data_IF_768834679628
#
_entry.id   IF_768834679628
#
_cell.length_a   1.000
_cell.length_b   1.000
_cell.length_c   1.000
_cell.angle_alpha   90.00
_cell.angle_beta   90.00
_cell.angle_gamma   90.00
#
_symmetry.space_group_name_H-M   'P 1'
#
loop_
_entity.id
_entity.type
_entity.pdbx_description
1 polymer ?
#
# COMPACT_ATOMS: atom_id res chain seq x y z
N UNK A 1 -22.57 1.46 7.02
CA UNK A 1 -21.54 2.68 6.88
C UNK A 1 -20.97 2.79 5.26
N UNK A 2 -20.88 4.05 5.39
CA UNK A 2 -20.08 4.26 4.22
C UNK A 2 -18.61 4.09 4.00
N UNK A 3 -17.79 3.28 2.85
CA UNK A 3 -17.05 3.07 2.40
C UNK A 3 -16.05 3.53 1.36
N UNK A 4 -15.01 4.78 0.99
CA UNK A 4 -14.59 5.08 0.42
C UNK A 4 -13.60 4.49 0.01
N UNK A 5 -13.02 4.47 -1.20
CA UNK A 5 -11.86 3.87 -2.07
C UNK A 5 -10.88 4.28 -2.67
N UNK A 6 -9.78 4.36 -2.08
CA UNK A 6 -8.31 5.07 -3.02
C UNK A 6 -6.96 4.08 -3.21
N UNK A 7 -6.58 3.92 -4.37
CA UNK A 7 -5.81 2.77 -4.70
C UNK A 7 -4.10 3.04 -4.01
N UNK A 8 -4.09 4.17 -3.76
CA UNK A 8 -2.54 4.69 -3.54
C UNK A 8 -1.35 4.42 -3.40
N UNK A 9 -1.23 3.49 -4.82
CA UNK A 9 -0.42 2.78 -5.74
C UNK A 9 -0.60 1.84 -6.44
N UNK A 10 0.07 1.75 -7.63
CA UNK A 10 -0.12 0.89 -8.88
C UNK A 10 0.21 -0.21 -8.43
N UNK A 11 0.09 -1.40 -8.37
CA UNK A 11 0.46 -3.28 -8.23
C UNK A 11 0.91 -3.70 -10.11
N UNK A 12 2.55 -4.01 -9.90
CA UNK A 12 2.47 -4.51 -10.98
C UNK A 12 1.86 -6.12 -11.33
N UNK A 13 2.01 -6.23 -12.23
CA UNK A 13 0.95 -7.40 -13.13
C UNK A 13 -0.15 -7.48 -12.81
N UNK A 14 -1.23 -6.13 -12.00
CA UNK A 14 -2.41 -6.47 -11.95
C UNK A 14 -3.32 -5.83 -12.70
N UNK A 15 -4.25 -6.35 -13.36
CA UNK A 15 -4.93 -5.62 -14.19
C UNK A 15 -5.65 -4.53 -13.78
N UNK A 16 -5.17 -3.49 -13.91
CA UNK A 16 -5.93 -2.50 -12.77
C UNK A 16 -7.15 -2.39 -12.51
N UNK A 17 -7.91 -2.66 -11.63
CA UNK A 17 -9.62 -2.22 -11.48
C UNK A 17 -9.84 -1.26 -11.69
N UNK A 18 -9.92 -0.88 -12.68
CA UNK A 18 -11.27 0.10 -13.04
C UNK A 18 -10.70 1.57 -13.15
N UNK A 19 -9.67 1.55 -13.22
CA UNK A 19 -8.65 3.16 -13.09
C UNK A 19 -6.99 3.20 -13.89
N UNK A 20 -7.02 3.26 -15.03
CA UNK A 20 -5.59 3.96 -15.83
C UNK A 20 -4.71 2.89 -15.89
N UNK A 21 -4.17 3.20 -16.62
CA UNK A 21 -2.54 2.11 -17.85
C UNK A 21 -1.45 2.08 -16.38
N UNK A 22 -1.10 0.44 -16.59
CA UNK A 22 0.10 0.51 -15.44
C UNK A 22 1.69 0.82 -16.44
N UNK A 23 1.62 2.08 -16.47
CA UNK A 23 2.94 2.57 -16.91
C UNK A 23 3.79 3.49 -16.82
N UNK A 24 3.18 4.58 -15.65
CA UNK A 24 3.52 5.36 -15.34
C UNK A 24 3.97 6.11 -13.93
N UNK A 25 5.12 6.07 -13.57
CA UNK A 25 5.58 6.89 -11.99
C UNK A 25 5.09 8.13 -11.64
N UNK A 26 4.49 8.84 -12.92
CA UNK A 26 3.57 10.07 -12.20
C UNK A 26 2.27 9.64 -11.75
N UNK A 27 1.70 8.00 -12.00
CA UNK A 27 0.56 8.10 -11.48
C UNK A 27 0.22 8.23 -10.44
N UNK A 28 1.60 7.16 -9.38
CA UNK A 28 1.51 6.76 -7.92
C UNK A 28 1.69 7.35 -7.05
N UNK A 29 2.33 9.14 -7.44
CA UNK A 29 2.63 10.09 -6.69
C UNK A 29 1.12 10.92 -6.39
N UNK A 30 0.02 10.71 -7.51
CA UNK A 30 -1.22 11.46 -7.81
C UNK A 30 -2.13 9.94 -6.83
N UNK A 31 -1.92 9.01 -7.14
CA UNK A 31 -2.54 7.89 -6.40
C UNK A 31 -2.45 7.98 -4.66
N UNK A 32 -1.19 8.34 -4.48
CA UNK A 32 -0.90 8.59 -2.86
C UNK A 32 -1.27 9.89 -2.37
N UNK A 33 -1.20 10.57 -3.08
CA UNK A 33 -1.79 12.27 -2.62
C UNK A 33 -3.75 12.03 -2.74
N UNK A 34 -4.13 11.21 -3.25
CA UNK A 34 -5.65 11.31 -3.28
C UNK A 34 -5.61 10.08 -1.97
N UNK A 35 -5.00 9.28 -1.93
CA UNK A 35 -5.30 8.18 -0.84
C UNK A 35 -5.16 9.03 0.53
N UNK A 36 -3.72 9.97 0.77
CA UNK A 36 -3.67 10.84 1.91
C UNK A 36 -5.18 11.95 2.23
N UNK A 37 -5.21 12.52 0.70
CA UNK A 37 -6.59 13.19 1.67
C UNK A 37 -8.09 12.68 1.97
N UNK A 38 -8.09 11.18 1.32
CA UNK A 38 -9.32 10.51 1.85
C UNK A 38 -8.70 9.60 3.46
N UNK A 39 -7.82 9.49 3.44
CA UNK A 39 -7.50 8.95 4.91
C UNK A 39 -7.75 9.83 5.87
N UNK A 40 -7.33 11.57 5.83
CA UNK A 40 -7.58 12.94 6.13
C UNK A 40 -9.04 12.89 6.58
N UNK A 41 -10.04 12.77 5.63
CA UNK A 41 -11.31 12.90 5.73
C UNK A 41 -11.88 11.48 6.38
N UNK A 42 -11.30 10.47 7.13
CA UNK A 42 -11.70 9.27 7.53
C UNK A 42 -12.26 9.41 8.57
N UNK A 43 -12.94 8.76 9.58
CA UNK A 43 -12.90 8.14 11.23
C UNK A 43 -11.82 6.75 11.01
N UNK A 44 -11.22 5.99 10.01
CA UNK A 44 -10.72 4.84 10.54
C UNK A 44 -10.26 4.66 9.09
N UNK A 45 -9.25 4.31 8.41
CA UNK A 45 -8.20 3.88 7.60
C UNK A 45 -7.88 2.34 7.89
N UNK A 46 -8.06 1.85 6.57
CA UNK A 46 -8.02 0.42 6.63
C UNK A 46 -7.15 0.39 5.02
N UNK A 47 -5.76 0.13 5.42
CA UNK A 47 -4.89 0.18 5.15
C UNK A 47 -3.93 -0.93 4.39
N UNK A 48 -4.52 -1.38 3.30
CA UNK A 48 -3.56 -2.66 2.49
C UNK A 48 -2.71 -2.64 1.84
N UNK A 49 -1.34 -3.24 2.49
CA UNK A 49 -0.13 -3.43 2.08
C UNK A 49 0.60 -5.33 1.89
N UNK A 50 1.45 -4.94 1.00
CA UNK A 50 1.66 -6.59 0.63
C UNK A 50 2.85 -6.75 -0.14
N UNK A 51 2.41 -7.94 -1.06
CA UNK A 51 3.52 -8.12 -2.16
C UNK A 51 2.51 -8.54 -3.43
N UNK A 52 3.37 -8.29 -4.42
CA UNK A 52 2.58 -8.45 -5.81
C UNK A 52 2.67 -10.15 -6.09
N UNK A 53 2.31 -10.43 -7.18
CA UNK A 53 2.34 -11.70 -8.28
C UNK A 53 3.82 -11.83 -8.51
N UNK A 54 4.03 -10.64 -8.39
CA UNK A 54 5.68 -10.52 -9.17
C UNK A 54 7.01 -10.86 -8.15
N UNK A 55 6.46 -10.57 -6.97
CA UNK A 55 7.18 -10.53 -5.70
C UNK A 55 7.28 -11.91 -5.97
N UNK A 56 6.79 -12.82 -5.95
CA UNK A 56 6.22 -14.04 -5.24
C UNK A 56 6.44 -15.66 -6.47
N UNK A 57 6.66 -14.90 -7.19
CA UNK A 57 6.36 -15.84 -8.78
C UNK A 57 6.85 -17.05 -8.30
N UNK A 58 6.16 -18.26 -8.91
CA UNK A 58 7.34 -19.23 -9.27
C UNK A 58 8.06 -19.38 -10.06
N UNK A 59 9.11 -20.26 -9.61
CA UNK A 59 11.02 -20.22 -10.36
C UNK A 59 11.52 -19.41 -9.78
N UNK A 60 11.59 -18.79 -8.76
CA UNK A 60 12.36 -18.12 -8.03
C UNK A 60 12.07 -17.72 -6.62
N UNK A 61 13.12 -17.49 -5.69
CA UNK A 61 12.77 -17.30 -4.15
C UNK A 61 13.38 -15.34 -4.34
N UNK A 62 13.04 -14.80 -3.35
CA UNK A 62 13.31 -13.47 -3.38
C UNK A 62 14.32 -13.55 -1.96
N UNK A 63 15.36 -12.06 -2.54
CA UNK A 63 16.60 -12.12 -1.66
C UNK A 63 16.36 -11.58 -0.41
N UNK A 64 15.42 -10.94 -0.46
CA UNK A 64 14.69 -10.11 1.36
C UNK A 64 13.35 -10.35 1.35
N UNK A 65 13.20 -10.07 3.00
CA UNK A 65 11.88 -9.98 3.16
C UNK A 65 10.93 -8.42 3.29
N UNK A 66 11.76 -7.28 2.88
CA UNK A 66 11.09 -6.39 2.55
C UNK A 66 9.72 -6.22 2.27
N UNK A 67 8.88 -5.20 2.65
CA UNK A 67 7.73 -4.60 2.29
C UNK A 67 8.25 -3.79 0.90
N UNK A 68 7.58 -3.54 -0.61
CA UNK A 68 8.24 -2.27 -1.13
C UNK A 68 8.12 -0.64 -0.50
N UNK A 69 9.84 0.07 -1.01
CA UNK A 69 9.31 1.20 -0.04
C UNK A 69 8.52 2.38 -0.80
N UNK A 70 7.55 2.36 -1.74
CA UNK A 70 6.71 3.28 -1.90
C UNK A 70 5.29 2.67 -1.31
N UNK A 71 4.93 1.21 -0.62
CA UNK A 71 3.98 1.38 0.23
C UNK A 71 4.48 1.78 1.53
N UNK A 72 5.63 1.72 2.13
CA UNK A 72 5.90 2.10 3.45
C UNK A 72 5.95 4.20 3.27
N UNK A 73 6.57 4.36 2.62
CA UNK A 73 5.90 6.06 2.32
C UNK A 73 4.75 6.34 2.40
N UNK A 74 4.06 5.77 1.19
CA UNK A 74 2.28 5.59 1.86
C UNK A 74 2.48 5.82 3.58
N UNK A 75 2.36 4.97 3.76
CA UNK A 75 2.19 4.19 4.65
C UNK A 75 2.33 5.57 5.66
N UNK A 76 3.79 5.88 5.92
CA UNK A 76 3.78 6.95 6.88
C UNK A 76 3.09 8.53 6.46
N UNK A 77 2.77 8.64 5.56
CA UNK A 77 2.14 9.94 5.09
C UNK A 77 0.60 9.64 5.08
N UNK A 78 -0.13 8.47 5.57
CA UNK A 78 -1.29 7.89 5.52
C UNK A 78 -1.45 8.21 7.12
N UNK A 79 -0.16 7.81 8.20
CA UNK A 79 -0.33 7.49 9.50
C UNK A 79 -0.21 9.24 10.03
N UNK A 80 0.37 10.15 9.22
CA UNK A 80 0.87 11.56 9.97
C UNK A 80 -0.51 12.34 9.19
N UNK A 81 -1.80 11.83 8.15
CA UNK A 81 -2.47 12.43 8.10
C UNK A 81 -4.40 12.01 8.66
N UNK A 82 -3.60 10.59 9.35
CA UNK A 82 -4.59 10.13 10.07
C UNK A 82 -4.12 8.98 11.01
N UNK A 83 -3.85 9.06 12.31
CA UNK A 83 -3.82 8.42 13.41
C UNK A 83 -4.04 6.72 13.49
N UNK A 84 -5.82 7.00 13.26
CA UNK A 84 -6.35 5.67 13.19
C UNK A 84 -6.36 4.53 11.99
N UNK A 85 -5.65 3.99 11.97
CA UNK A 85 -4.86 3.05 11.08
C UNK A 85 -4.75 1.49 11.31
N UNK A 86 -5.44 0.43 10.53
CA UNK A 86 -4.99 -0.90 10.24
C UNK A 86 -4.44 -1.00 9.22
N UNK A 87 -4.05 -1.55 9.47
CA UNK A 87 -2.92 -2.53 8.52
C UNK A 87 -3.07 -3.90 7.95
N UNK A 88 -3.46 -4.00 7.10
CA UNK A 88 -3.82 -5.38 6.60
C UNK A 88 -2.65 -6.03 5.58
N UNK A 89 -2.15 -7.00 5.94
CA UNK A 89 -0.79 -7.47 5.17
C UNK A 89 -1.49 -8.69 4.25
N UNK A 90 -1.10 -8.35 2.89
CA UNK A 90 -1.38 -9.79 1.93
C UNK A 90 0.06 -10.06 1.16
N UNK A 91 0.17 -11.27 1.69
CA UNK A 91 1.97 -11.71 0.67
C UNK A 91 1.66 -13.22 1.99
N UNK A 92 2.24 -14.26 0.86
CA UNK A 92 2.40 -15.93 1.45
C UNK A 92 3.54 -15.98 2.16
N UNK A 93 4.88 -15.42 1.56
CA UNK A 93 5.66 -15.18 2.82
C UNK A 93 6.32 -14.24 4.00
N UNK A 94 7.00 -14.17 4.65
CA UNK A 94 7.64 -13.56 5.60
C UNK A 94 7.61 -11.94 5.05
N UNK A 95 6.80 -10.97 5.84
CA UNK A 95 7.86 -9.79 5.59
C UNK A 95 8.00 -9.32 7.03
N UNK A 96 8.92 -7.91 6.56
CA UNK A 96 9.33 -7.38 7.58
C UNK A 96 8.80 -6.36 8.32
N UNK A 97 8.20 -6.02 9.62
CA UNK A 97 7.46 -5.41 10.37
C UNK A 97 8.32 -4.02 10.84
N UNK A 98 9.40 -4.51 11.22
CA UNK A 98 10.52 -3.34 11.98
C UNK A 98 10.94 -2.80 11.11
N UNK A 99 11.20 -1.26 11.36
CA UNK A 99 10.30 -0.27 12.37
C UNK A 99 8.63 0.35 12.24
N UNK A 100 8.23 -0.08 10.80
CA UNK A 100 7.07 0.61 10.58
C UNK A 100 5.49 0.54 11.39
N UNK A 101 6.05 -1.14 12.29
CA UNK A 101 5.13 -1.42 13.16
C UNK A 101 4.84 -0.88 14.42
N UNK A 102 5.69 0.19 14.93
CA UNK A 102 5.29 0.70 15.85
C UNK A 102 5.02 2.25 15.59
N UNK A 103 4.83 2.54 14.33
CA UNK A 103 4.12 3.81 13.87
C UNK A 103 2.74 3.89 13.77
N UNK A 104 1.99 2.36 13.59
CA UNK A 104 0.55 1.64 13.42
C UNK A 104 -0.08 1.71 14.99
N UNK A 105 -1.08 2.35 15.40
CA UNK A 105 -1.18 1.96 17.03
C UNK A 105 -1.68 0.50 17.14
#
# INVERSE_FOLDING_TARGET
>A
ARVDFAPGYTLPGAEAAGTGSADAPEDDAALAAAAVRLAAASDTVVLFLGLSAHDESEGFDRDHIDLPDTQLRLLDSIVAANPRVAVVLSNGGVVRTDPWHRTVP
#
